data_IF_113430105351
#
_entry.id   IF_113430105351
#
_cell.length_a   1.000
_cell.length_b   1.000
_cell.length_c   1.000
_cell.angle_alpha   90.00
_cell.angle_beta   90.00
_cell.angle_gamma   90.00
#
_symmetry.space_group_name_H-M   'P 1'
#
loop_
_entity.id
_entity.type
_entity.pdbx_description
1 polymer ?
#
# COMPACT_ATOMS: atom_id res chain seq x y z
N UNK A 1 -14.37 41.76 -9.27
CA UNK A 1 -14.40 42.93 -8.06
C UNK A 1 -15.99 42.70 -7.98
N UNK A 2 -16.91 42.50 -6.71
CA UNK A 2 -18.09 42.43 -6.33
C UNK A 2 -19.09 41.05 -6.75
N UNK A 3 -18.77 39.82 -5.88
CA UNK A 3 -19.69 38.91 -6.21
C UNK A 3 -19.18 38.23 -4.40
N UNK A 4 -18.09 38.62 -3.88
CA UNK A 4 -17.88 38.63 -1.75
C UNK A 4 -18.94 39.27 -1.35
N UNK A 5 -20.20 38.96 -1.41
CA UNK A 5 -21.36 39.30 -0.94
C UNK A 5 -22.62 38.95 -0.72
N UNK A 6 -22.64 37.42 -0.35
CA UNK A 6 -23.61 36.80 0.41
C UNK A 6 -23.34 35.59 1.36
N UNK A 7 -22.63 35.69 1.99
CA UNK A 7 -22.77 36.03 3.69
C UNK A 7 -24.34 35.50 4.34
N UNK A 8 -24.59 34.24 4.54
CA UNK A 8 -25.26 33.86 5.67
C UNK A 8 -26.46 34.34 5.54
N UNK A 9 -27.72 33.15 5.66
CA UNK A 9 -28.93 32.56 5.99
C UNK A 9 -29.02 31.50 6.30
N UNK A 10 -29.75 30.85 7.74
CA UNK A 10 -30.62 30.01 7.71
C UNK A 10 -29.87 28.40 7.85
N UNK A 11 -29.60 27.57 8.58
CA UNK A 11 -30.24 27.22 10.52
C UNK A 11 -31.71 27.32 10.31
N UNK A 12 -31.98 26.20 10.61
CA UNK A 12 -33.41 25.56 10.84
C UNK A 12 -34.02 24.95 9.88
N UNK A 13 -34.10 23.21 10.13
CA UNK A 13 -35.19 22.38 9.33
C UNK A 13 -35.01 20.94 10.17
N UNK A 14 -35.29 20.84 11.30
CA UNK A 14 -35.80 19.76 11.84
C UNK A 14 -37.11 19.58 11.84
N UNK A 15 -37.34 18.22 11.08
CA UNK A 15 -38.16 16.95 11.40
C UNK A 15 -38.43 16.02 10.92
N UNK A 16 -38.35 14.72 11.26
CA UNK A 16 -39.36 13.57 10.87
C UNK A 16 -39.37 12.47 9.78
N UNK A 17 -38.23 11.62 10.19
CA UNK A 17 -38.90 10.52 9.23
C UNK A 17 -38.70 9.43 10.21
N UNK A 18 -39.97 8.36 10.42
CA UNK A 18 -39.66 7.13 10.81
C UNK A 18 -39.55 6.57 11.83
N UNK A 19 -40.48 6.51 13.10
CA UNK A 19 -40.88 5.84 13.84
C UNK A 19 -40.62 4.26 13.56
N UNK A 20 -39.88 3.07 13.99
CA UNK A 20 -40.13 1.96 13.71
C UNK A 20 -40.74 1.08 14.35
N UNK A 21 -41.45 -0.05 13.99
CA UNK A 21 -42.42 -0.93 15.28
C UNK A 21 -41.35 -2.30 16.34
N UNK A 22 -41.81 -1.84 17.44
CA UNK A 22 -41.29 -3.12 18.26
C UNK A 22 -42.54 -4.04 17.98
N UNK A 23 -41.66 -5.26 17.94
CA UNK A 23 -42.56 -6.05 18.51
C UNK A 23 -41.38 -7.19 19.23
N UNK A 24 -42.24 -8.11 20.68
CA UNK A 24 -41.85 -8.37 21.18
C UNK A 24 -41.20 -9.59 21.53
N UNK A 25 -40.16 -10.15 22.34
CA UNK A 25 -40.16 -11.77 23.24
C UNK A 25 -40.20 -13.01 22.06
N UNK A 26 -39.26 -13.93 22.18
CA UNK A 26 -39.25 -14.75 22.77
C UNK A 26 -38.13 -14.96 23.55
N UNK A 27 -38.02 -15.44 24.86
CA UNK A 27 -37.03 -16.19 25.63
C UNK A 27 -36.67 -18.01 25.13
N UNK A 28 -35.34 -18.24 24.80
CA UNK A 28 -34.85 -19.09 24.54
C UNK A 28 -33.44 -19.25 26.00
N UNK A 29 -34.10 -19.85 27.00
CA UNK A 29 -33.64 -20.43 27.86
C UNK A 29 -32.70 -22.01 27.26
N UNK A 30 -31.29 -21.64 27.26
CA UNK A 30 -30.70 -22.82 26.95
C UNK A 30 -29.15 -22.78 28.07
N UNK A 31 -29.85 -23.60 29.09
CA UNK A 31 -28.89 -23.98 29.90
C UNK A 31 -27.19 -24.29 29.67
N UNK A 32 -26.53 -23.83 30.71
CA UNK A 32 -25.21 -24.42 30.98
C UNK A 32 -24.69 -25.58 30.43
N UNK A 33 -23.52 -24.91 29.43
CA UNK A 33 -21.81 -25.86 29.17
C UNK A 33 -21.31 -25.38 30.21
N UNK A 34 -21.12 -25.31 31.61
CA UNK A 34 -19.20 -25.62 31.85
C UNK A 34 -18.82 -24.50 31.52
N UNK A 35 -17.86 -23.77 31.85
CA UNK A 35 -16.75 -22.92 32.00
C UNK A 35 -15.37 -24.06 32.51
N UNK A 36 -15.30 -24.72 31.89
CA UNK A 36 -14.17 -25.77 32.07
C UNK A 36 -12.67 -24.64 31.59
N UNK A 37 -12.28 -24.22 32.65
CA UNK A 37 -10.93 -23.73 32.67
C UNK A 37 -9.71 -24.43 31.66
N UNK A 38 -9.15 -23.74 30.97
CA UNK A 38 -8.14 -23.59 29.76
C UNK A 38 -6.93 -23.15 30.46
N UNK A 39 -6.72 -23.38 32.07
CA UNK A 39 -5.73 -22.91 32.22
C UNK A 39 -4.72 -24.13 31.83
N UNK A 40 -3.65 -23.41 31.39
CA UNK A 40 -2.04 -23.81 31.13
C UNK A 40 -2.02 -24.58 29.11
N UNK A 41 -2.89 -23.39 28.52
CA UNK A 41 -1.76 -23.24 27.17
C UNK A 41 -0.34 -22.63 27.21
N UNK A 42 0.79 -23.21 27.61
CA UNK A 42 2.18 -23.11 27.75
C UNK A 42 2.21 -22.38 26.25
N UNK A 43 3.25 -21.28 26.33
CA UNK A 43 3.75 -20.56 25.51
C UNK A 43 4.54 -21.49 24.08
N UNK A 44 3.68 -22.24 23.46
CA UNK A 44 4.36 -22.26 22.26
C UNK A 44 5.18 -21.39 21.62
N UNK A 45 6.26 -20.99 21.99
CA UNK A 45 7.46 -20.22 21.39
C UNK A 45 7.15 -19.79 20.18
N UNK A 46 6.56 -18.42 20.17
CA UNK A 46 6.09 -17.61 18.71
C UNK A 46 7.66 -18.06 18.00
N UNK A 47 7.12 -18.97 16.80
CA UNK A 47 7.96 -19.04 15.68
C UNK A 47 7.89 -17.68 15.47
N UNK A 48 8.91 -16.94 15.52
CA UNK A 48 9.02 -15.57 14.57
C UNK A 48 9.80 -16.09 13.43
N UNK A 49 9.29 -16.31 12.07
CA UNK A 49 9.23 -16.66 11.39
C UNK A 49 10.25 -15.64 10.25
N UNK A 50 11.56 -14.93 10.66
CA UNK A 50 12.66 -13.98 10.77
C UNK A 50 12.61 -13.95 9.27
N UNK A 51 12.06 -12.92 8.04
CA UNK A 51 12.52 -13.58 6.72
C UNK A 51 14.52 -13.53 6.94
N UNK A 52 15.12 -14.41 6.74
CA UNK A 52 16.35 -14.42 6.42
C UNK A 52 16.65 -13.66 5.21
N UNK A 53 18.07 -13.55 4.81
CA UNK A 53 18.31 -12.73 3.35
C UNK A 53 17.65 -11.39 2.78
N UNK A 54 17.27 -10.59 3.93
CA UNK A 54 17.04 -9.53 3.23
C UNK A 54 17.99 -8.58 2.70
N UNK A 55 17.95 -8.92 0.90
CA UNK A 55 19.45 -7.86 0.39
C UNK A 55 18.64 -7.08 -0.38
N UNK A 56 17.29 -6.37 0.26
CA UNK A 56 16.22 -5.10 -0.17
C UNK A 56 17.16 -3.85 0.64
N UNK A 57 17.83 -2.81 0.18
CA UNK A 57 18.22 -1.86 0.37
C UNK A 57 16.78 -0.65 0.67
N UNK A 58 16.67 -0.39 2.15
CA UNK A 58 15.39 0.32 2.54
C UNK A 58 15.61 1.61 2.23
N UNK A 59 16.67 2.29 2.19
CA UNK A 59 17.12 3.86 1.65
C UNK A 59 16.29 4.73 2.57
N UNK A 60 16.08 4.34 4.19
CA UNK A 60 15.02 4.99 4.96
C UNK A 60 13.63 5.18 4.75
N UNK A 61 13.22 4.96 3.51
CA UNK A 61 11.68 5.17 2.95
C UNK A 61 10.96 3.83 3.33
N UNK A 62 9.45 4.55 3.33
CA UNK A 62 8.19 3.26 2.88
C UNK A 62 8.36 2.56 1.95
N UNK A 63 7.81 1.30 1.93
CA UNK A 63 7.98 0.70 0.36
C UNK A 63 7.19 0.96 -0.74
N UNK A 64 6.01 2.00 -0.83
CA UNK A 64 5.76 2.95 -1.61
C UNK A 64 6.95 3.66 -2.59
N UNK A 65 7.03 5.11 -1.36
CA UNK A 65 7.66 5.91 -1.85
C UNK A 65 9.36 4.93 -2.02
N UNK A 66 10.06 3.90 -1.62
CA UNK A 66 10.84 3.65 -2.00
C UNK A 66 11.18 2.78 -3.71
N UNK A 67 9.58 2.43 -3.85
CA UNK A 67 9.36 1.71 -5.24
C UNK A 67 9.10 2.97 -6.44
N UNK A 68 8.39 4.27 -5.81
CA UNK A 68 8.49 5.54 -7.23
C UNK A 68 9.77 5.95 -6.77
N UNK A 69 10.49 6.17 -5.83
CA UNK A 69 12.30 6.30 -6.31
C UNK A 69 12.84 5.73 -6.78
N UNK A 70 12.90 4.65 -6.77
CA UNK A 70 13.55 3.57 -8.00
C UNK A 70 12.74 3.56 -9.36
N UNK A 71 12.06 3.62 -9.12
CA UNK A 71 11.39 3.62 -10.95
C UNK A 71 11.54 5.21 -11.77
N UNK A 72 11.68 6.11 -10.76
CA UNK A 72 12.07 7.58 -11.11
C UNK A 72 13.30 7.88 -11.58
N UNK A 73 14.11 6.93 -10.32
CA UNK A 73 16.04 7.02 -10.77
C UNK A 73 16.29 6.11 -12.03
N UNK A 74 15.90 5.02 -12.45
CA UNK A 74 15.78 3.48 -13.53
C UNK A 74 15.36 4.68 -14.64
N UNK A 75 14.27 5.56 -14.67
CA UNK A 75 13.76 6.58 -15.88
C UNK A 75 14.84 7.47 -16.30
N UNK A 76 15.13 8.21 -14.96
CA UNK A 76 16.08 9.23 -15.75
C UNK A 76 17.91 8.48 -16.41
N UNK A 77 17.95 7.30 -15.78
CA UNK A 77 19.10 6.82 -16.03
C UNK A 77 19.16 6.45 -17.91
N UNK A 78 17.98 5.64 -17.85
CA UNK A 78 17.57 5.83 -19.30
C UNK A 78 18.02 6.41 -20.09
N UNK A 79 16.77 7.76 -19.82
CA UNK A 79 17.25 8.95 -20.94
C UNK A 79 18.11 10.02 -20.70
N UNK A 80 19.12 10.09 -19.72
CA UNK A 80 20.24 10.58 -19.62
C UNK A 80 21.02 9.70 -19.99
N UNK A 81 21.13 8.63 -19.81
CA UNK A 81 22.61 7.84 -20.03
C UNK A 81 23.27 7.60 -19.04
N UNK A 82 23.26 8.98 -18.15
CA UNK A 82 23.89 9.36 -17.16
C UNK A 82 23.33 9.93 -16.00
N UNK A 83 23.54 9.92 -14.55
CA UNK A 83 23.07 10.80 -13.76
C UNK A 83 23.71 10.73 -12.28
N UNK A 84 24.17 11.71 -11.60
CA UNK A 84 24.82 11.96 -10.29
C UNK A 84 23.68 11.87 -9.18
N UNK A 85 23.95 10.36 -8.48
CA UNK A 85 23.20 10.09 -7.31
C UNK A 85 24.66 9.75 -6.67
N UNK A 86 23.59 9.51 -5.15
CA UNK A 86 24.51 8.96 -3.49
C UNK A 86 24.54 7.47 -3.86
N UNK A 87 25.76 7.10 -3.65
CA UNK A 87 26.28 5.61 -4.02
C UNK A 87 25.58 4.83 -3.23
N UNK A 88 24.58 5.32 -2.57
CA UNK A 88 23.62 3.51 -2.00
C UNK A 88 22.36 3.95 -2.96
N UNK A 89 22.25 5.10 -3.34
CA UNK A 89 21.14 4.65 -4.01
C UNK A 89 21.59 4.32 -5.37
N UNK A 90 22.50 4.69 -5.84
CA UNK A 90 23.40 3.92 -7.14
C UNK A 90 23.48 2.74 -7.32
N UNK A 91 23.77 1.82 -5.78
CA UNK A 91 23.64 0.34 -5.71
C UNK A 91 22.42 -0.31 -5.99
N UNK A 92 21.63 0.45 -5.28
CA UNK A 92 19.75 -0.12 -5.72
C UNK A 92 19.68 -0.05 -6.70
N UNK A 93 19.90 0.87 -7.37
CA UNK A 93 19.19 1.08 -8.99
C UNK A 93 19.52 0.07 -9.82
N UNK A 94 21.13 -0.14 -9.79
CA UNK A 94 21.63 -1.13 -11.08
C UNK A 94 21.02 -2.30 -11.12
N UNK A 95 19.97 -3.03 -10.17
CA UNK A 95 19.29 -4.31 -10.28
C UNK A 95 18.27 -4.28 -11.10
N UNK A 96 17.99 -3.15 -11.01
CA UNK A 96 16.44 -2.38 -11.66
C UNK A 96 17.08 -1.99 -13.24
N UNK A 97 17.91 -1.21 -13.56
CA UNK A 97 18.34 -0.86 -14.34
C UNK A 97 19.03 -2.13 -15.35
N UNK A 98 19.66 -2.83 -15.13
CA UNK A 98 20.11 -4.28 -16.02
C UNK A 98 18.93 -4.97 -16.18
N UNK A 99 18.02 -5.33 -15.43
CA UNK A 99 16.34 -6.08 -15.95
C UNK A 99 15.74 -5.04 -16.78
N UNK A 100 15.97 -4.04 -16.83
CA UNK A 100 15.24 -3.28 -17.96
C UNK A 100 15.78 -3.07 -18.98
N UNK A 101 17.11 -2.86 -18.97
CA UNK A 101 18.07 -3.80 -20.56
C UNK A 101 17.69 -5.05 -20.89
N UNK A 102 17.45 -6.08 -19.81
CA UNK A 102 17.33 -7.32 -20.43
C UNK A 102 15.82 -7.63 -21.28
N UNK A 103 15.20 -6.84 -20.50
CA UNK A 103 13.75 -6.67 -21.07
C UNK A 103 13.71 -5.95 -22.19
N UNK A 104 14.53 -5.18 -22.50
CA UNK A 104 14.65 -4.44 -23.53
C UNK A 104 15.64 -5.15 -24.83
N UNK A 105 16.43 -6.48 -24.32
CA UNK A 105 17.33 -7.42 -25.04
C UNK A 105 16.42 -8.04 -25.88
N UNK A 106 14.86 -8.70 -24.96
CA UNK A 106 14.37 -10.17 -24.96
C UNK A 106 13.82 -9.59 -26.52
N UNK A 107 12.93 -8.00 -26.21
CA UNK A 107 11.78 -7.77 -27.43
C UNK A 107 10.94 -8.60 -27.50
N UNK A 108 10.21 -8.92 -26.96
CA UNK A 108 8.79 -9.89 -27.16
C UNK A 108 7.49 -9.04 -26.29
N UNK A 109 6.60 -9.12 -26.80
CA UNK A 109 5.43 -8.20 -26.25
C UNK A 109 5.14 -8.58 -24.89
N UNK A 110 5.73 -9.60 -24.30
CA UNK A 110 5.42 -9.59 -22.57
C UNK A 110 6.18 -8.63 -21.82
N UNK A 111 7.72 -8.91 -22.23
CA UNK A 111 8.83 -8.26 -21.58
C UNK A 111 8.24 -6.40 -22.19
N UNK A 112 8.21 -6.18 -23.30
CA UNK A 112 7.69 -4.78 -23.31
C UNK A 112 6.44 -4.17 -22.72
N UNK A 113 5.30 -4.97 -21.89
CA UNK A 113 4.30 -4.63 -21.29
C UNK A 113 5.39 -4.93 -19.47
N UNK A 114 5.70 -5.74 -19.23
CA UNK A 114 6.40 -5.55 -18.01
C UNK A 114 6.91 -4.07 -18.06
N UNK A 115 8.26 -3.67 -18.54
CA UNK A 115 8.81 -2.66 -18.90
C UNK A 115 8.28 -1.19 -18.55
N UNK A 116 6.76 -1.33 -19.82
CA UNK A 116 5.63 -0.19 -19.53
C UNK A 116 5.15 -0.27 -18.48
N UNK A 117 5.09 -1.33 -17.39
CA UNK A 117 4.72 -1.27 -16.04
C UNK A 117 5.69 -0.47 -15.43
N UNK A 118 6.51 -0.54 -15.43
CA UNK A 118 7.75 -0.03 -14.34
C UNK A 118 8.36 1.51 -15.09
N UNK A 119 8.73 1.37 -16.10
CA UNK A 119 8.89 3.17 -16.42
C UNK A 119 7.94 3.99 -16.39
N UNK A 120 8.25 5.16 -16.53
CA UNK A 120 7.26 6.67 -16.50
C UNK A 120 6.86 7.27 -17.37
N UNK A 121 7.83 6.74 -18.50
CA UNK A 121 8.08 7.49 -20.07
C UNK A 121 7.24 6.25 -20.93
N UNK A 122 7.14 6.75 -21.86
CA UNK A 122 6.82 5.75 -22.90
C UNK A 122 7.57 5.72 -24.28
N UNK A 123 7.86 7.12 -24.20
CA UNK A 123 8.91 7.71 -25.52
C UNK A 123 10.24 7.00 -25.35
#
# INVERSE_FOLDING_TARGET
>A
MRVLALLAAMVAGASAFGTAPSLSSSTFSGSAVTESSHAARETRGDLSMMRHRKRVAKLGKPADQRKALLRALTTETIRHGRIKTTLVRAKAVRKHVDHMIELGKRGDLHARRQALAWIYDKN
#
